data_IF_937181784206
#
_entry.id   IF_937181784206
#
_cell.length_a   1.000
_cell.length_b   1.000
_cell.length_c   1.000
_cell.angle_alpha   90.00
_cell.angle_beta   90.00
_cell.angle_gamma   90.00
#
_symmetry.space_group_name_H-M   'P 1'
#
loop_
_entity.id
_entity.type
_entity.pdbx_description
1 polymer ?
#
# COMPACT_ATOMS: atom_id res chain seq x y z
N UNK A 1 -23.39 -2.76 24.93
CA UNK A 1 -22.57 -1.04 24.07
C UNK A 1 -22.72 -0.99 22.69
N UNK A 2 -23.15 -0.40 21.99
CA UNK A 2 -23.32 -0.07 20.75
C UNK A 2 -21.89 -0.09 20.07
N UNK A 3 -22.22 -1.04 19.27
CA UNK A 3 -20.85 -0.90 18.18
C UNK A 3 -20.15 0.23 17.73
N UNK A 4 -18.86 1.10 17.57
CA UNK A 4 -18.75 2.18 17.14
C UNK A 4 -19.14 1.62 15.43
N UNK A 5 -19.69 2.75 14.99
CA UNK A 5 -19.63 2.86 13.48
C UNK A 5 -18.66 2.74 12.35
N UNK A 6 -17.89 3.35 13.18
CA UNK A 6 -16.81 3.46 12.58
C UNK A 6 -15.53 2.24 12.25
N UNK A 7 -15.88 2.05 13.35
CA UNK A 7 -14.98 0.32 14.05
C UNK A 7 -15.58 -0.63 13.62
N UNK A 8 -16.76 -0.36 13.16
CA UNK A 8 -17.50 -1.56 12.38
C UNK A 8 -17.48 -1.65 10.84
N UNK A 9 -17.06 -0.65 10.20
CA UNK A 9 -17.38 -0.01 8.82
C UNK A 9 -15.65 -1.06 8.32
N UNK A 10 -14.98 -0.28 9.29
CA UNK A 10 -13.19 -0.92 9.24
C UNK A 10 -13.02 -2.53 9.53
N UNK A 11 -13.66 -2.66 10.20
CA UNK A 11 -13.90 -4.04 10.31
C UNK A 11 -14.25 -4.80 9.24
N UNK A 12 -15.78 -4.82 8.80
CA UNK A 12 -16.32 -4.70 7.27
C UNK A 12 -15.45 -5.03 6.44
N UNK A 13 -14.15 -3.68 5.86
CA UNK A 13 -13.71 -3.92 5.03
C UNK A 13 -12.46 -4.61 4.95
N UNK A 14 -12.09 -4.97 6.30
CA UNK A 14 -11.13 -5.87 6.74
C UNK A 14 -11.77 -7.81 6.20
N UNK A 15 -12.84 -7.89 5.95
CA UNK A 15 -14.05 -8.77 5.61
C UNK A 15 -14.14 -9.27 4.52
N UNK A 16 -14.71 -8.18 3.68
CA UNK A 16 -15.07 -7.96 2.04
C UNK A 16 -13.67 -8.31 1.49
N UNK A 17 -14.12 -8.55 0.38
CA UNK A 17 -12.82 -8.98 -1.45
C UNK A 17 -12.09 -7.84 -1.15
N UNK A 18 -10.39 -7.00 -0.67
CA UNK A 18 -9.93 -6.59 -0.92
C UNK A 18 -9.90 -5.94 -2.19
N UNK A 19 -10.47 -7.05 -3.31
CA UNK A 19 -10.56 -6.30 -5.08
C UNK A 19 -11.17 -5.19 -5.37
N UNK A 20 -12.34 -5.27 -4.31
CA UNK A 20 -13.19 -4.56 -4.79
C UNK A 20 -13.49 -3.09 -4.01
N UNK A 21 -12.47 -2.78 -3.16
CA UNK A 21 -12.47 -2.06 -2.30
C UNK A 21 -12.63 -0.57 -2.02
N UNK A 22 -12.22 -0.21 -3.46
CA UNK A 22 -13.07 1.61 -3.72
C UNK A 22 -14.74 1.59 -3.78
N UNK A 23 -15.18 0.59 -3.98
CA UNK A 23 -16.43 -0.50 -4.60
C UNK A 23 -17.46 -0.27 -3.17
N UNK A 24 -16.68 -1.22 -2.00
CA UNK A 24 -17.33 -1.36 -0.78
C UNK A 24 -17.45 0.05 0.12
N UNK A 25 -15.79 1.07 -0.23
CA UNK A 25 -16.16 1.98 0.43
C UNK A 25 -16.75 3.40 0.12
N UNK A 26 -17.43 3.16 -1.14
CA UNK A 26 -18.05 4.33 -1.70
C UNK A 26 -19.63 3.45 -1.30
N UNK A 27 -20.08 2.23 -1.26
CA UNK A 27 -21.41 2.12 -0.75
C UNK A 27 -21.08 1.96 0.43
N UNK A 28 -20.20 1.84 1.62
CA UNK A 28 -20.53 2.43 2.80
C UNK A 28 -20.64 3.82 2.79
N UNK A 29 -19.69 4.76 2.46
CA UNK A 29 -20.29 6.09 2.62
C UNK A 29 -21.11 6.57 1.93
N UNK A 30 -21.85 5.81 0.93
CA UNK A 30 -23.62 5.87 0.94
C UNK A 30 -24.48 5.46 1.61
N UNK A 31 -24.11 4.80 2.44
CA UNK A 31 -24.67 4.46 3.86
C UNK A 31 -24.75 5.12 5.38
N UNK A 32 -23.59 5.51 5.30
CA UNK A 32 -23.28 6.55 6.73
C UNK A 32 -22.41 7.72 5.80
N UNK A 33 -22.94 8.63 5.44
CA UNK A 33 -22.36 10.07 4.77
C UNK A 33 -21.55 10.53 5.96
N UNK A 34 -22.06 10.49 6.81
CA UNK A 34 -21.15 11.49 8.54
C UNK A 34 -20.05 10.61 8.24
N UNK A 35 -19.48 9.09 8.19
CA UNK A 35 -18.36 8.80 8.01
C UNK A 35 -16.75 8.82 7.04
N UNK A 36 -17.78 9.99 5.67
CA UNK A 36 -16.80 9.79 4.77
C UNK A 36 -15.47 10.57 4.96
N UNK A 37 -14.93 11.58 5.55
CA UNK A 37 -13.65 11.85 5.52
C UNK A 37 -12.85 11.02 6.62
N UNK A 38 -13.29 10.10 7.69
CA UNK A 38 -12.94 9.40 8.09
C UNK A 38 -12.55 8.40 7.46
N UNK A 39 -13.51 7.94 6.85
CA UNK A 39 -13.42 6.48 6.04
C UNK A 39 -11.91 6.73 4.56
N UNK A 40 -12.35 7.69 4.30
CA UNK A 40 -11.20 8.59 3.36
C UNK A 40 -10.21 8.29 3.72
N UNK A 41 -9.92 9.07 4.74
CA UNK A 41 -8.81 9.16 5.44
C UNK A 41 -7.78 7.71 6.34
N UNK A 42 -8.81 6.59 6.36
CA UNK A 42 -8.23 5.44 7.10
C UNK A 42 -7.84 4.54 6.31
N UNK A 43 -8.52 4.27 5.10
CA UNK A 43 -8.58 3.26 4.40
C UNK A 43 -8.15 3.52 3.04
N UNK A 44 -7.11 3.03 2.51
CA UNK A 44 -6.23 3.04 1.59
C UNK A 44 -6.86 2.59 0.68
N UNK A 45 -6.79 2.77 -0.82
CA UNK A 45 -7.89 2.46 -2.06
C UNK A 45 -6.43 2.01 -3.16
N UNK A 46 -6.91 0.87 -4.11
CA UNK A 46 -5.82 0.88 -5.14
C UNK A 46 -5.80 1.86 -5.83
N UNK A 47 -4.23 2.26 -6.32
CA UNK A 47 -3.74 3.65 -6.47
C UNK A 47 -4.71 3.50 -8.21
N UNK A 48 -4.58 4.63 -9.06
CA UNK A 48 -5.31 4.92 -9.75
C UNK A 48 -4.19 6.13 -10.95
N UNK A 49 -3.67 5.86 -12.22
CA UNK A 49 -2.69 6.58 -12.97
C UNK A 49 -3.58 7.06 -14.10
N UNK A 50 -2.58 8.87 -13.15
CA UNK A 50 -3.29 9.86 -14.22
C UNK A 50 -2.18 10.17 -14.95
N UNK A 51 -2.23 11.03 -16.67
CA UNK A 51 -1.41 11.52 -16.96
C UNK A 51 -1.20 12.84 -16.84
N UNK A 52 0.29 13.65 -16.34
CA UNK A 52 0.36 15.23 -16.60
C UNK A 52 0.06 15.62 -17.32
N UNK A 53 -0.82 16.66 -17.82
CA UNK A 53 -1.47 17.84 -19.26
C UNK A 53 -0.19 18.32 -19.94
N UNK A 54 0.63 19.00 -18.97
CA UNK A 54 1.56 19.65 -18.90
C UNK A 54 2.99 19.49 -19.28
N UNK A 55 3.46 17.90 -18.50
CA UNK A 55 5.11 17.41 -18.23
C UNK A 55 4.89 16.32 -19.63
N UNK A 56 3.50 15.79 -19.44
CA UNK A 56 3.39 14.43 -20.54
C UNK A 56 3.72 13.15 -19.49
N UNK A 57 3.92 13.35 -17.93
CA UNK A 57 3.97 12.58 -17.01
C UNK A 57 3.27 11.58 -16.39
N UNK A 58 3.29 10.78 -15.99
CA UNK A 58 2.15 9.60 -15.59
C UNK A 58 2.71 9.96 -14.15
N UNK A 59 1.47 10.30 -13.50
CA UNK A 59 1.31 10.36 -11.66
C UNK A 59 0.27 9.11 -10.95
N UNK A 60 0.44 8.98 -9.96
CA UNK A 60 -0.63 8.22 -9.33
C UNK A 60 -1.38 9.11 -8.53
N UNK A 61 -2.99 9.03 -8.47
CA UNK A 61 -4.31 9.62 -7.50
C UNK A 61 -3.90 8.86 -6.02
N UNK A 62 -4.24 9.62 -5.28
CA UNK A 62 -4.63 8.91 -3.84
C UNK A 62 -5.67 10.52 -3.34
N UNK A 63 -5.92 10.40 -2.20
CA UNK A 63 -6.53 11.19 -1.12
C UNK A 63 -5.46 12.35 -0.50
N UNK A 64 -3.97 11.94 -0.06
CA UNK A 64 -3.31 12.88 -0.07
C UNK A 64 -3.18 14.02 -1.33
N UNK A 65 -3.32 13.86 -2.24
CA UNK A 65 -2.98 14.71 -3.46
C UNK A 65 -4.49 15.24 -4.30
N UNK A 66 -5.41 15.04 -3.39
CA UNK A 66 -6.70 15.37 -3.76
C UNK A 66 -7.17 16.91 -2.77
N UNK A 67 -7.50 17.66 -4.04
CA UNK A 67 -9.00 18.83 -3.42
C UNK A 67 -9.96 18.76 -4.11
N UNK A 68 -11.19 18.37 -3.57
CA UNK A 68 -11.94 17.82 -4.12
C UNK A 68 -12.24 17.36 -4.75
N UNK A 69 -12.49 17.37 -6.50
CA UNK A 69 -12.62 16.32 -7.34
C UNK A 69 -11.33 16.38 -8.38
N UNK A 70 -10.72 17.14 -7.99
CA UNK A 70 -8.93 18.09 -8.77
C UNK A 70 -7.62 17.07 -7.72
N UNK A 71 -6.84 16.33 -8.99
CA UNK A 71 -5.79 15.83 -8.14
C UNK A 71 -4.30 16.82 -8.77
N UNK A 72 -3.59 16.75 -7.79
CA UNK A 72 -2.34 17.38 -8.15
C UNK A 72 -1.11 16.89 -8.81
N UNK A 73 -0.72 17.23 -9.72
CA UNK A 73 0.47 16.50 -10.24
C UNK A 73 1.69 17.29 -9.84
N UNK A 74 2.63 15.80 -9.04
CA UNK A 74 4.07 15.79 -8.51
C UNK A 74 4.90 16.71 -9.43
N UNK A 75 5.22 17.07 -10.94
CA UNK A 75 5.78 17.24 -11.67
C UNK A 75 5.05 18.73 -12.35
N UNK A 76 4.10 18.72 -12.11
CA UNK A 76 3.71 20.57 -12.60
C UNK A 76 3.21 20.84 -11.27
N UNK A 77 2.86 20.54 -10.32
CA UNK A 77 2.67 20.69 -9.23
C UNK A 77 1.21 21.70 -9.20
N UNK A 78 0.61 21.35 -10.60
CA UNK A 78 -0.78 21.94 -10.85
C UNK A 78 -2.04 20.80 -10.51
N UNK A 79 -3.38 21.53 -10.27
CA UNK A 79 -4.18 20.36 -10.04
C UNK A 79 -5.30 20.16 -11.73
N UNK A 80 -5.47 18.87 -11.88
CA UNK A 80 -6.40 18.55 -13.08
C UNK A 80 -7.49 17.80 -12.55
N UNK A 81 -8.67 18.81 -12.69
CA UNK A 81 -8.95 20.00 -13.13
C UNK A 81 -8.39 21.16 -12.74
N UNK A 82 -8.07 22.01 -12.92
CA UNK A 82 -7.98 23.51 -12.34
C UNK A 82 -9.03 23.78 -11.06
N UNK A 83 -8.48 23.77 -10.20
CA UNK A 83 -9.20 24.66 -8.90
C UNK A 83 -9.33 26.22 -9.65
N UNK A 84 -10.70 26.68 -8.31
CA UNK A 84 -10.57 28.39 -9.04
C UNK A 84 -10.24 28.86 -8.27
N UNK A 85 -9.67 30.31 -8.42
CA UNK A 85 -8.97 31.38 -8.17
C UNK A 85 -9.24 31.74 -6.83
N UNK A 86 -10.74 31.43 -6.34
CA UNK A 86 -10.40 31.64 -4.96
C UNK A 86 -10.95 30.30 -4.02
N UNK A 87 -10.26 29.18 -4.40
CA UNK A 87 -10.19 27.96 -3.82
C UNK A 87 -9.00 28.19 -3.01
N UNK A 88 -8.49 28.55 -2.02
CA UNK A 88 -7.43 27.90 -1.17
C UNK A 88 -7.30 26.65 -1.15
N UNK A 89 -6.12 26.23 -1.53
CA UNK A 89 -6.28 24.90 -2.01
C UNK A 89 -5.98 24.67 -1.10
N UNK A 90 -6.41 24.40 0.07
CA UNK A 90 -6.42 25.00 1.80
C UNK A 90 -5.53 24.08 2.80
N UNK A 91 -4.70 23.19 2.06
CA UNK A 91 -3.51 22.41 2.83
C UNK A 91 -2.70 21.11 1.82
N UNK A 92 -3.18 21.68 0.14
CA UNK A 92 -2.26 20.37 -0.48
C UNK A 92 -0.88 20.98 -1.19
N UNK A 93 -1.18 22.27 -1.24
CA UNK A 93 -0.15 22.67 -1.70
C UNK A 93 1.38 23.19 -0.97
N UNK A 94 2.84 22.51 -1.03
CA UNK A 94 3.77 23.08 0.12
C UNK A 94 4.46 23.89 -0.58
N UNK A 95 4.78 24.83 0.73
CA UNK A 95 5.69 25.64 0.64
C UNK A 95 6.94 25.73 -0.15
N UNK A 96 7.77 26.56 -0.30
CA UNK A 96 9.19 26.72 -0.94
C UNK A 96 9.91 25.60 -0.93
N UNK A 97 10.27 25.58 0.38
CA UNK A 97 11.11 24.31 0.78
C UNK A 97 10.80 23.18 0.64
N UNK A 98 9.44 22.83 1.35
CA UNK A 98 8.87 21.13 1.19
C UNK A 98 8.82 21.00 -0.60
N UNK A 99 7.94 21.92 -1.03
CA UNK A 99 8.12 21.58 -2.73
C UNK A 99 9.33 21.10 -3.39
N UNK A 100 10.59 21.96 -3.08
CA UNK A 100 12.11 21.60 -3.99
C UNK A 100 12.76 20.05 -3.09
N UNK A 101 12.18 20.08 -1.50
CA UNK A 101 12.44 18.62 -0.85
C UNK A 101 11.16 17.10 -2.19
N UNK A 102 10.21 17.52 -2.44
CA UNK A 102 9.30 16.83 -3.25
C UNK A 102 9.63 16.55 -4.23
N UNK A 103 9.89 17.60 -5.08
CA UNK A 103 11.22 17.35 -6.59
C UNK A 103 12.14 16.64 -6.54
N UNK A 104 13.21 16.61 -5.83
CA UNK A 104 13.97 15.81 -4.91
C UNK A 104 13.75 14.38 -4.56
N UNK A 105 12.75 14.03 -3.93
CA UNK A 105 12.15 13.08 -3.53
C UNK A 105 11.34 12.18 -5.16
N UNK A 106 10.78 13.42 -5.76
CA UNK A 106 10.16 11.94 -6.61
C UNK A 106 11.05 12.05 -7.80
N UNK A 107 12.49 12.84 -7.93
CA UNK A 107 13.63 12.00 -8.75
C UNK A 107 14.13 10.51 -8.12
N UNK A 108 14.49 10.93 -6.63
CA UNK A 108 15.14 9.78 -6.35
C UNK A 108 13.95 7.95 -6.17
N UNK A 109 12.86 8.65 -5.77
CA UNK A 109 11.67 7.60 -5.97
C UNK A 109 11.66 6.90 -7.42
N UNK A 110 11.97 7.61 -8.44
CA UNK A 110 11.57 7.21 -9.69
C UNK A 110 13.07 6.15 -9.83
N UNK A 111 14.14 6.50 -9.56
CA UNK A 111 15.22 5.74 -9.54
C UNK A 111 15.15 4.23 -8.54
N UNK A 112 14.71 4.42 -7.35
CA UNK A 112 13.76 3.44 -6.78
C UNK A 112 13.28 2.26 -7.62
N UNK A 113 12.15 3.40 -7.66
CA UNK A 113 11.36 1.99 -8.66
C UNK A 113 11.48 1.44 -9.74
N UNK A 114 12.77 2.12 -10.83
CA UNK A 114 13.39 1.12 -11.50
C UNK A 114 14.10 -0.02 -11.42
N UNK A 115 14.97 0.20 -9.91
CA UNK A 115 16.08 -0.27 -9.58
C UNK A 115 15.14 -1.40 -9.63
N UNK A 116 14.02 -1.28 -8.53
CA UNK A 116 13.32 -2.49 -8.08
C UNK A 116 12.11 -3.06 -8.76
N UNK A 117 11.39 -2.46 -9.30
CA UNK A 117 10.25 -2.92 -10.10
C UNK A 117 10.29 -2.88 -11.52
N UNK A 118 11.76 -2.22 -12.06
CA UNK A 118 12.11 -2.24 -13.68
C UNK A 118 10.34 -1.92 -14.29
N UNK A 119 10.02 -1.35 -14.41
CA UNK A 119 8.99 -0.16 -14.59
C UNK A 119 7.81 0.52 -13.64
N UNK A 120 6.93 0.17 -13.80
CA UNK A 120 5.61 0.72 -13.10
C UNK A 120 5.29 2.45 -13.12
N UNK A 121 4.73 3.21 -12.13
CA UNK A 121 4.86 4.74 -12.19
C UNK A 121 4.58 4.72 -10.56
N UNK A 122 5.53 5.77 -10.28
CA UNK A 122 5.76 6.44 -8.65
C UNK A 122 5.31 8.05 -8.60
N UNK A 123 5.17 8.31 -7.61
CA UNK A 123 4.78 9.85 -7.06
C UNK A 123 4.86 9.62 -5.84
N UNK A 124 5.42 11.12 -5.42
CA UNK A 124 5.85 11.35 -3.92
C UNK A 124 4.97 12.82 -3.89
N UNK A 125 4.08 12.67 -2.87
CA UNK A 125 3.36 14.17 -2.29
C UNK A 125 4.26 14.49 -0.86
N UNK A 126 4.29 15.43 -0.77
CA UNK A 126 4.59 16.13 1.05
C UNK A 126 4.04 17.31 0.46
N UNK A 127 3.36 17.52 2.39
CA UNK A 127 2.80 18.45 2.64
C UNK A 127 3.63 18.99 3.94
N UNK A 128 2.88 20.48 4.54
CA UNK A 128 3.48 21.11 5.61
C UNK A 128 2.84 20.15 6.57
N UNK A 129 3.75 20.28 8.12
CA UNK A 129 3.18 20.29 9.18
C UNK A 129 3.38 21.23 10.12
N UNK A 130 2.95 21.86 11.70
CA UNK A 130 3.48 22.83 12.23
C UNK A 130 4.94 22.47 12.94
N UNK A 131 5.06 21.19 13.37
CA UNK A 131 6.41 20.71 13.65
C UNK A 131 7.02 20.14 12.74
N UNK A 132 7.30 20.37 11.20
CA UNK A 132 7.79 19.30 10.55
C UNK A 132 7.08 19.00 9.05
N UNK A 133 7.24 18.11 8.81
CA UNK A 133 6.89 18.20 7.18
C UNK A 133 6.04 16.04 7.37
N UNK A 134 5.40 15.96 6.80
CA UNK A 134 4.21 14.93 6.10
C UNK A 134 4.44 14.59 4.10
N UNK A 135 4.72 13.21 4.45
CA UNK A 135 4.19 12.26 2.84
C UNK A 135 3.35 11.32 2.69
N UNK A 136 3.61 11.35 1.43
CA UNK A 136 3.09 9.83 0.93
C UNK A 136 4.17 9.97 -0.49
N UNK A 137 4.98 8.35 -0.05
CA UNK A 137 5.35 7.61 -1.35
C UNK A 137 4.53 6.58 -2.20
N UNK A 138 4.32 6.65 -2.94
CA UNK A 138 3.64 5.86 -4.24
C UNK A 138 4.09 5.18 -5.15
N UNK A 139 4.01 3.63 -5.37
CA UNK A 139 4.53 2.70 -6.43
C UNK A 139 3.07 2.18 -7.16
N UNK A 140 3.42 1.93 -8.27
CA UNK A 140 2.46 0.71 -8.60
C UNK A 140 3.08 0.56 -10.03
N UNK A 141 2.66 -0.96 -9.69
CA UNK A 141 3.48 -2.07 -11.03
C UNK A 141 1.93 -2.53 -11.35
N UNK A 142 1.86 -2.81 -12.57
CA UNK A 142 1.30 -3.43 -13.38
C UNK A 142 2.09 -4.40 -13.78
N UNK A 143 1.67 -6.30 -13.93
CA UNK A 143 2.52 -7.07 -14.67
C UNK A 143 1.83 -6.85 -16.30
N UNK A 144 3.24 -7.30 -16.88
CA UNK A 144 2.91 -7.20 -18.46
C UNK A 144 1.48 -7.68 -19.23
N UNK A 145 0.75 -6.68 -19.66
CA UNK A 145 0.14 -7.13 -20.70
C UNK A 145 -0.02 -8.32 -21.93
N UNK A 146 -0.62 -9.45 -22.03
CA UNK A 146 -0.62 -10.59 -22.68
C UNK A 146 0.03 -11.79 -21.98
N UNK A 147 0.65 -12.31 -20.52
CA UNK A 147 0.56 -13.23 -20.01
C UNK A 147 -1.34 -13.21 -19.67
N UNK A 148 -0.90 -15.11 -19.31
CA UNK A 148 -2.64 -15.57 -18.21
C UNK A 148 -2.74 -15.28 -17.55
N UNK A 149 -1.82 -14.41 -16.37
CA UNK A 149 -1.82 -13.81 -15.25
C UNK A 149 -1.73 -12.54 -15.46
N UNK A 150 -2.91 -11.76 -14.59
CA UNK A 150 -2.51 -10.54 -13.93
C UNK A 150 -2.04 -9.98 -12.63
N UNK A 151 -1.51 -9.25 -12.79
CA UNK A 151 -0.89 -9.04 -11.34
C UNK A 151 -0.23 -7.39 -11.13
N UNK A 152 -1.09 -6.91 -9.57
CA UNK A 152 -1.25 -5.10 -9.83
C UNK A 152 -0.60 -5.35 -8.28
N UNK A 153 0.34 -4.44 -8.09
CA UNK A 153 1.22 -3.93 -6.93
C UNK A 153 0.62 -2.64 -6.65
N UNK A 154 0.44 -2.51 -5.63
CA UNK A 154 0.38 -1.16 -5.25
C UNK A 154 0.87 -0.89 -3.97
N UNK A 155 1.68 -0.18 -3.68
CA UNK A 155 2.58 0.68 -2.49
C UNK A 155 2.50 2.11 -1.84
N UNK A 156 2.33 2.33 -0.65
CA UNK A 156 1.46 3.41 -0.14
C UNK A 156 2.60 3.51 1.39
N UNK A 157 3.08 4.70 1.08
CA UNK A 157 3.91 4.74 2.43
C UNK A 157 3.81 6.30 3.34
N UNK A 158 3.17 6.49 3.93
CA UNK A 158 2.72 7.58 4.61
C UNK A 158 3.22 7.91 5.81
N UNK A 159 4.12 8.81 5.89
CA UNK A 159 5.38 8.97 6.69
C UNK A 159 4.89 10.24 7.39
N UNK A 160 5.42 10.35 8.68
CA UNK A 160 5.49 11.89 9.43
C UNK A 160 6.74 12.44 9.49
N UNK A 161 7.02 13.36 9.45
CA UNK A 161 8.21 13.51 9.93
C UNK A 161 8.27 14.87 10.90
N UNK A 162 8.80 14.54 12.66
CA UNK A 162 8.68 16.08 12.99
C UNK A 162 9.98 16.00 13.61
N UNK A 163 10.54 17.32 12.95
CA UNK A 163 11.58 17.97 13.02
C UNK A 163 12.11 18.26 15.00
N UNK A 164 13.13 17.97 15.57
CA UNK A 164 13.38 17.80 17.05
C UNK A 164 15.17 17.99 16.88
N UNK A 165 15.41 19.54 16.58
CA UNK A 165 16.64 20.01 16.53
C UNK A 165 17.91 19.32 15.11
N UNK A 166 18.22 19.01 15.61
CA UNK A 166 19.44 17.58 14.90
C UNK A 166 19.22 16.40 14.76
N UNK A 167 17.41 16.21 15.52
CA UNK A 167 17.19 14.72 14.72
C UNK A 167 15.77 14.91 14.65
N UNK A 168 15.25 13.75 13.90
CA UNK A 168 13.93 13.96 13.41
C UNK A 168 13.75 12.53 13.76
N UNK A 169 12.10 12.85 14.51
CA UNK A 169 11.43 11.85 14.40
C UNK A 169 10.52 11.28 13.66
N UNK A 170 10.48 10.21 12.46
CA UNK A 170 9.70 9.62 11.84
C UNK A 170 8.80 8.50 11.85
N UNK A 171 7.63 8.76 11.93
CA UNK A 171 6.47 7.76 11.73
C UNK A 171 6.12 7.18 10.12
N UNK A 172 6.25 6.20 9.95
CA UNK A 172 6.20 5.30 9.06
C UNK A 172 5.01 4.34 8.82
N UNK A 173 3.96 4.59 7.84
CA UNK A 173 2.81 4.04 7.93
C UNK A 173 2.94 3.04 6.63
N UNK A 174 2.79 2.32 6.36
CA UNK A 174 3.02 1.35 4.94
C UNK A 174 2.32 0.41 4.55
N UNK A 175 0.99 0.41 3.69
CA UNK A 175 0.03 -0.33 3.10
C UNK A 175 0.60 -1.04 1.38
N UNK A 176 0.47 -1.85 1.41
CA UNK A 176 0.69 -3.30 -0.31
C UNK A 176 -0.52 -3.51 -0.33
N UNK A 177 -1.30 -3.09 -1.12
CA UNK A 177 -2.07 -3.74 -1.66
C UNK A 177 -1.90 -4.52 -2.81
N UNK A 178 -2.09 -5.97 -2.75
CA UNK A 178 -1.43 -6.93 -3.91
C UNK A 178 -3.00 -7.69 -4.68
N UNK A 179 -2.95 -7.70 -5.83
CA UNK A 179 -3.73 -8.60 -6.45
C UNK A 179 -3.31 -9.22 -7.79
N UNK A 180 -3.66 -10.57 -7.46
CA UNK A 180 -3.17 -11.29 -8.58
C UNK A 180 -4.18 -12.50 -8.99
N UNK A 181 -4.34 -12.60 -10.86
CA UNK A 181 -5.23 -13.12 -11.45
C UNK A 181 -4.55 -14.47 -12.45
N UNK A 182 -5.16 -15.42 -12.39
CA UNK A 182 -4.53 -16.76 -12.93
C UNK A 182 -5.34 -17.30 -13.95
N UNK A 183 -5.63 -17.62 -14.98
CA UNK A 183 -6.42 -18.47 -15.72
C UNK A 183 -5.78 -19.09 -16.43
N UNK A 184 -5.60 -20.11 -16.16
CA UNK A 184 -4.76 -21.24 -17.37
C UNK A 184 -5.87 -22.33 -17.52
N UNK A 185 -6.59 -22.61 -18.28
CA UNK A 185 -7.26 -23.82 -19.04
C UNK A 185 -6.34 -24.62 -18.90
N UNK A 186 -7.29 -25.90 -17.85
CA UNK A 186 -6.79 -27.49 -18.26
C UNK A 186 -5.61 -27.55 -16.69
N UNK A 187 -6.18 -26.96 -15.92
CA UNK A 187 -5.12 -26.78 -14.86
C UNK A 187 -5.38 -26.53 -13.36
N UNK A 188 -5.06 -24.75 -13.16
CA UNK A 188 -5.95 -24.47 -11.69
C UNK A 188 -6.98 -23.79 -11.93
N UNK A 189 -7.12 -23.68 -13.46
CA UNK A 189 -8.68 -23.03 -13.35
C UNK A 189 -8.86 -21.44 -13.57
N UNK A 190 -9.91 -20.67 -12.62
CA UNK A 190 -9.62 -19.44 -12.48
C UNK A 190 -9.13 -19.08 -11.01
N UNK A 191 -8.15 -18.62 -10.79
CA UNK A 191 -7.46 -18.28 -9.34
C UNK A 191 -7.55 -16.98 -9.19
N UNK A 192 -8.01 -16.27 -8.18
CA UNK A 192 -7.87 -14.78 -7.52
C UNK A 192 -7.05 -14.88 -6.33
N UNK A 193 -6.16 -14.34 -6.05
CA UNK A 193 -5.75 -14.22 -4.67
C UNK A 193 -5.06 -12.43 -4.64
N UNK A 194 -6.24 -11.87 -3.72
CA UNK A 194 -6.03 -10.68 -3.45
C UNK A 194 -5.80 -10.24 -1.83
N UNK A 195 -5.50 -8.90 -1.70
CA UNK A 195 -5.41 -8.16 -0.31
C UNK A 195 -4.52 -7.60 -0.40
N UNK A 196 -4.21 -6.84 0.97
CA UNK A 196 -3.57 -5.83 1.47
C UNK A 196 -2.83 -6.13 3.06
N UNK A 197 -1.95 -5.12 3.32
CA UNK A 197 -1.10 -5.75 4.09
C UNK A 197 -0.63 -4.30 5.13
N UNK A 198 -0.58 -3.86 6.40
CA UNK A 198 -0.10 -2.46 6.87
C UNK A 198 0.82 -2.79 7.79
N UNK A 199 1.54 -1.95 8.17
CA UNK A 199 2.23 -1.77 9.32
C UNK A 199 2.94 -0.73 9.29
N UNK A 200 3.47 -0.52 10.72
CA UNK A 200 3.66 0.85 10.98
C UNK A 200 5.34 0.99 11.78
N UNK A 201 6.33 1.61 11.12
CA UNK A 201 7.38 1.40 12.18
C UNK A 201 8.01 3.14 12.63
N UNK A 202 8.35 3.22 13.70
CA UNK A 202 8.53 5.03 13.76
C UNK A 202 10.24 4.58 14.62
N UNK A 203 11.11 6.03 14.23
CA UNK A 203 12.67 5.65 14.46
C UNK A 203 12.87 7.06 14.36
N UNK A 204 14.00 7.78 15.30
CA UNK A 204 14.43 8.72 15.51
C UNK A 204 15.68 8.69 14.67
N UNK A 205 16.08 9.55 13.91
CA UNK A 205 17.15 9.35 12.94
C UNK A 205 17.78 11.10 13.15
N UNK A 206 19.45 11.32 12.98
CA UNK A 206 20.13 12.06 12.85
C UNK A 206 19.62 12.97 11.56
N UNK A 207 19.95 14.47 11.15
CA UNK A 207 19.19 15.04 9.82
C UNK A 207 20.28 16.27 9.84
N UNK A 208 21.03 16.41 8.69
CA UNK A 208 22.01 17.37 8.45
C UNK A 208 21.66 18.53 7.65
N UNK A 209 20.77 18.02 6.95
CA UNK A 209 20.22 19.15 5.59
C UNK A 209 18.78 18.11 4.76
N UNK A 210 17.92 19.08 4.49
CA UNK A 210 16.53 18.45 3.51
C UNK A 210 17.10 17.13 2.91
N UNK A 211 18.17 17.01 1.85
CA UNK A 211 18.69 15.67 1.53
C UNK A 211 18.56 14.61 2.27
N UNK A 212 19.11 14.57 3.36
CA UNK A 212 19.30 13.71 4.65
C UNK A 212 17.89 12.90 4.90
N UNK A 213 16.72 13.94 4.82
CA UNK A 213 15.67 13.12 5.27
C UNK A 213 15.37 12.60 4.15
N UNK A 214 15.30 13.09 2.68
CA UNK A 214 15.02 12.21 1.55
C UNK A 214 15.74 10.61 1.70
N UNK A 215 16.80 10.78 2.08
CA UNK A 215 17.78 9.53 2.38
C UNK A 215 17.30 8.54 3.77
N UNK A 216 17.12 8.83 4.14
CA UNK A 216 16.43 8.85 5.92
C UNK A 216 14.98 8.06 5.33
N UNK A 217 14.37 8.30 4.60
CA UNK A 217 12.74 8.09 4.39
C UNK A 217 13.02 6.86 3.44
N UNK A 218 13.77 6.93 2.19
CA UNK A 218 14.02 6.47 1.31
C UNK A 218 14.68 5.23 2.09
N UNK A 219 15.84 4.56 3.29
CA UNK A 219 15.93 3.87 3.92
C UNK A 219 14.53 3.19 4.34
N UNK A 220 13.68 3.79 5.44
CA UNK A 220 12.73 3.05 5.64
C UNK A 220 11.54 2.69 4.91
N UNK A 221 11.51 3.46 3.77
CA UNK A 221 10.43 2.78 2.46
C UNK A 221 11.40 1.11 2.28
N UNK A 222 12.49 1.25 2.18
CA UNK A 222 12.91 0.40 1.21
C UNK A 222 13.27 -0.70 2.46
N UNK A 223 13.58 -0.71 4.00
CA UNK A 223 13.66 -1.61 4.49
C UNK A 223 12.02 -2.27 4.62
N UNK A 224 10.78 -1.90 5.09
CA UNK A 224 9.51 -1.61 5.24
C UNK A 224 8.96 -2.87 4.01
N UNK A 225 9.00 -2.14 2.75
CA UNK A 225 8.84 -2.84 1.72
C UNK A 225 9.07 -4.56 1.32
N UNK A 226 10.75 -4.22 1.93
CA UNK A 226 11.23 -5.74 1.68
C UNK A 226 10.99 -6.50 2.89
N UNK A 227 10.61 -6.19 4.01
CA UNK A 227 9.85 -6.58 5.06
C UNK A 227 8.33 -7.48 4.47
N UNK A 228 7.69 -6.40 4.19
CA UNK A 228 6.43 -6.71 3.81
C UNK A 228 6.58 -7.97 2.91
N UNK A 229 7.10 -8.11 1.61
CA UNK A 229 7.48 -8.73 0.08
C UNK A 229 7.29 -9.63 1.15
N UNK A 230 8.30 -10.41 2.07
CA UNK A 230 8.61 -11.82 2.31
C UNK A 230 7.32 -11.98 3.43
N UNK A 231 6.55 -10.90 4.08
CA UNK A 231 5.23 -11.56 4.74
C UNK A 231 4.35 -12.03 3.63
N UNK A 232 4.19 -11.22 2.77
CA UNK A 232 3.50 -11.33 2.23
C UNK A 232 3.34 -12.86 1.26
N UNK A 233 4.75 -13.03 0.82
CA UNK A 233 4.90 -14.43 0.38
C UNK A 233 4.53 -15.84 1.20
N UNK A 234 5.27 -15.49 2.25
CA UNK A 234 4.97 -16.35 3.12
C UNK A 234 3.60 -16.65 3.58
N UNK A 235 2.75 -15.18 3.55
CA UNK A 235 1.41 -15.69 3.97
C UNK A 235 0.45 -16.07 3.14
N UNK A 236 0.65 -15.02 1.80
CA UNK A 236 -0.38 -15.40 0.57
C UNK A 236 -0.34 -16.70 -0.27
N UNK A 237 1.32 -17.56 -0.66
CA UNK A 237 1.40 -18.23 -1.09
C UNK A 237 1.51 -19.63 -0.18
N UNK A 238 2.32 -19.70 1.15
CA UNK A 238 1.92 -20.58 2.14
C UNK A 238 1.11 -20.72 2.92
N UNK A 239 0.15 -19.86 3.36
CA UNK A 239 -0.74 -20.74 3.91
C UNK A 239 -2.18 -20.42 3.38
N UNK A 240 -2.57 -19.65 2.49
CA UNK A 240 -3.39 -20.15 1.24
C UNK A 240 -3.59 -21.61 0.79
N UNK A 241 -1.90 -21.97 0.09
CA UNK A 241 -1.84 -23.47 -0.07
C UNK A 241 -1.69 -24.49 0.81
N UNK A 242 -1.66 -24.40 2.42
CA UNK A 242 -2.01 -25.10 3.39
C UNK A 242 -3.43 -25.30 3.48
N UNK A 243 -4.28 -24.24 3.66
CA UNK A 243 -5.51 -24.39 3.65
C UNK A 243 -6.22 -25.43 2.78
N UNK A 244 -6.09 -24.78 1.32
CA UNK A 244 -6.45 -25.45 0.19
C UNK A 244 -5.99 -26.70 0.35
N UNK A 245 -4.59 -27.26 0.95
CA UNK A 245 -4.34 -28.61 0.66
C UNK A 245 -5.19 -29.50 2.11
N UNK A 246 -5.49 -29.16 3.18
CA UNK A 246 -6.35 -29.17 4.33
C UNK A 246 -7.75 -29.95 3.84
N UNK A 247 -8.56 -28.64 3.05
CA UNK A 247 -9.38 -28.96 2.49
C UNK A 247 -9.99 -29.89 1.58
N UNK A 248 -8.83 -30.57 0.95
CA UNK A 248 -8.74 -31.66 0.22
C UNK A 248 -7.71 -32.53 -0.04
N UNK A 249 -7.90 -33.99 0.96
CA UNK A 249 -6.78 -34.48 0.41
C UNK A 249 -6.59 -35.69 -1.00
N UNK A 250 -5.50 -35.62 -1.69
CA UNK A 250 -5.35 -36.19 -2.46
C UNK A 250 -5.23 -37.84 -2.22
N UNK A 251 -4.59 -38.21 -1.25
CA UNK A 251 -4.48 -39.13 -0.75
C UNK A 251 -5.75 -39.78 0.19
N UNK A 252 -5.93 -41.15 0.68
CA UNK A 252 -6.91 -41.50 1.62
C UNK A 252 -6.85 -41.26 2.84
N UNK A 253 -8.04 -40.71 3.36
CA UNK A 253 -7.86 -40.16 4.79
C UNK A 253 -7.17 -40.95 5.90
N UNK A 254 -7.88 -42.09 5.28
CA UNK A 254 -7.45 -43.50 5.95
C UNK A 254 -6.05 -43.66 6.26
N UNK A 255 -4.85 -44.04 5.09
CA UNK A 255 -3.59 -43.50 4.74
C UNK A 255 -2.57 -42.71 5.49
N UNK A 256 -3.23 -41.81 5.27
CA UNK A 256 -3.11 -40.26 5.75
C UNK A 256 -2.73 -40.15 7.87
N UNK A 257 -4.18 -41.24 8.48
CA UNK A 257 -4.27 -41.32 9.09
C UNK A 257 -3.19 -42.66 10.30
N UNK A 258 -3.12 -43.53 9.71
CA UNK A 258 -2.18 -44.24 9.48
C UNK A 258 -0.69 -43.67 9.70
N UNK A 259 -0.21 -43.35 8.73
CA UNK A 259 1.08 -42.68 8.88
C UNK A 259 1.22 -41.91 9.88
N UNK A 260 0.40 -40.80 10.40
CA UNK A 260 -0.08 -40.38 11.46
C UNK A 260 0.81 -40.94 12.79
N UNK A 261 -0.22 -41.90 13.33
CA UNK A 261 -0.78 -42.63 14.08
C UNK A 261 0.95 -43.50 14.03
N UNK A 262 1.50 -43.89 13.03
CA UNK A 262 2.68 -44.91 12.63
C UNK A 262 3.92 -43.77 13.35
N UNK A 263 3.71 -43.00 12.81
CA UNK A 263 5.00 -41.46 12.92
C UNK A 263 5.08 -41.20 14.74
N UNK A 264 3.71 -41.31 15.51
CA UNK A 264 3.33 -41.03 16.93
C UNK A 264 4.22 -41.96 17.57
N UNK A 265 3.89 -42.97 16.91
CA UNK A 265 4.77 -44.49 17.75
C UNK A 265 6.47 -44.74 17.62
N UNK A 266 6.66 -44.22 16.22
CA UNK A 266 7.83 -43.66 16.21
C UNK A 266 8.60 -42.45 17.18
N UNK A 267 8.20 -41.44 17.64
CA UNK A 267 8.50 -40.51 18.24
C UNK A 267 8.65 -40.90 19.34
N UNK A 268 7.34 -41.79 20.14
CA UNK A 268 7.01 -42.17 21.38
C UNK A 268 8.23 -43.16 22.12
N UNK A 269 9.05 -43.97 20.71
CA UNK A 269 9.51 -45.19 20.87
C UNK A 269 11.35 -44.37 21.09
N UNK A 270 11.64 -43.45 20.01
CA UNK A 270 12.40 -42.51 20.67
C UNK A 270 12.40 -41.74 21.58
N UNK A 271 11.79 -41.36 22.56
CA UNK A 271 11.61 -40.98 23.89
C UNK A 271 11.92 -41.59 24.95
N UNK A 272 12.60 -42.92 24.49
CA UNK A 272 12.60 -44.04 25.64
C UNK A 272 14.01 -44.61 25.55
#
# INVERSE_FOLDING_TARGET
>A
MATDPFDSALDLLRRLNPKHTSEHLNAIISLAPDLTEDLLSSVDQPLTVKRCRQTGRDYLLCDYNRDGDSYRSPWSNQFDPPLDEGGVGGGAIPNERVRKMEIKANEAFDIYRELYYEGGVSSVYLWNLDDGFAGVVLVKKSATPGTNTEGVWDSIHVFEAIERGRTTHYKLTSTVILSLSTNVEGTVGDMDLSGNMTRQVEQDLPVENDDSHIANVGRLVEDMELKMRNLLQDVYFGKAKDVVGDLRSVGSLSDGARERETQREIIGSMKR
#
